data_IF_829793818056
#
_entry.id   IF_829793818056
#
_cell.length_a   1.000
_cell.length_b   1.000
_cell.length_c   1.000
_cell.angle_alpha   90.00
_cell.angle_beta   90.00
_cell.angle_gamma   90.00
#
_symmetry.space_group_name_H-M   'P 1'
#
loop_
_entity.id
_entity.type
_entity.pdbx_description
1 polymer ?
2 non-polymer ?
3 non-polymer ?
4 non-polymer ?
5 non-polymer ?
6 non-polymer ?
7 water ?
#
# COMPACT_ATOMS: atom_id res chain seq x y z
N UNK A 26 -22.94 22.69 -1.53
CA UNK A 26 -22.31 22.96 -0.23
C UNK A 26 -20.81 22.57 -0.20
N UNK A 27 -20.04 23.19 0.69
CA UNK A 27 -18.61 22.85 0.96
C UNK A 27 -18.47 21.34 1.18
N UNK A 28 -17.31 20.77 0.79
CA UNK A 28 -16.84 19.41 1.15
C UNK A 28 -17.87 18.34 0.76
N UNK A 29 -18.60 18.55 -0.34
CA UNK A 29 -19.71 17.67 -0.74
C UNK A 29 -19.23 16.76 -1.89
N UNK A 30 -17.91 16.56 -2.08
CA UNK A 30 -17.35 15.73 -3.17
C UNK A 30 -17.96 14.32 -3.13
N UNK A 31 -18.33 13.88 -1.93
CA UNK A 31 -18.58 12.45 -1.66
C UNK A 31 -19.83 12.29 -0.80
N UNK A 32 -20.83 13.13 -1.04
CA UNK A 32 -22.04 13.34 -0.20
C UNK A 32 -23.07 12.21 -0.43
N UNK A 33 -22.90 11.31 -1.40
CA UNK A 33 -23.93 10.27 -1.72
C UNK A 33 -24.96 10.76 -2.74
N UNK A 34 -24.73 11.93 -3.30
CA UNK A 34 -25.64 12.47 -4.31
C UNK A 34 -25.30 12.05 -5.74
N UNK A 35 -25.83 12.80 -6.69
CA UNK A 35 -25.75 12.44 -8.13
C UNK A 35 -24.67 13.24 -8.85
N UNK A 36 -23.69 13.78 -8.14
CA UNK A 36 -22.66 14.64 -8.75
C UNK A 36 -21.93 13.87 -9.86
N UNK A 37 -21.54 14.62 -10.87
CA UNK A 37 -20.74 14.13 -12.00
C UNK A 37 -19.69 15.20 -12.28
N UNK A 38 -18.90 15.52 -11.26
CA UNK A 38 -17.95 16.65 -11.32
C UNK A 38 -16.54 16.20 -11.70
N UNK A 39 -16.29 14.91 -11.68
CA UNK A 39 -14.94 14.41 -11.91
C UNK A 39 -14.02 14.69 -10.72
N UNK A 40 -14.56 14.78 -9.52
CA UNK A 40 -13.81 15.00 -8.28
C UNK A 40 -14.08 13.94 -7.21
N UNK A 41 -14.97 12.98 -7.48
CA UNK A 41 -15.44 11.90 -6.58
C UNK A 41 -14.27 10.96 -6.23
N UNK A 42 -14.30 10.36 -5.08
CA UNK A 42 -13.41 9.24 -4.75
C UNK A 42 -13.71 8.06 -5.67
N UNK A 43 -12.64 7.31 -5.98
CA UNK A 43 -12.76 6.02 -6.67
C UNK A 43 -12.49 4.89 -5.69
N UNK A 44 -13.47 4.00 -5.55
CA UNK A 44 -13.40 2.90 -4.58
C UNK A 44 -12.83 1.62 -5.15
N UNK A 45 -12.22 1.72 -6.33
CA UNK A 45 -11.41 0.63 -6.91
C UNK A 45 -9.93 1.05 -7.01
N UNK A 46 -9.58 2.10 -6.26
CA UNK A 46 -8.22 2.63 -6.21
C UNK A 46 -7.71 2.54 -4.78
N UNK A 47 -6.66 1.76 -4.58
CA UNK A 47 -6.16 1.37 -3.26
C UNK A 47 -4.80 1.98 -3.05
N UNK A 48 -4.60 2.81 -2.06
CA UNK A 48 -3.34 3.50 -1.84
C UNK A 48 -2.66 2.97 -0.58
N UNK A 49 -1.45 2.43 -0.75
CA UNK A 49 -0.77 1.78 0.39
C UNK A 49 -0.28 2.81 1.39
N UNK A 50 -0.72 2.66 2.62
CA UNK A 50 -0.53 3.64 3.70
C UNK A 50 0.18 2.99 4.88
N UNK A 51 1.08 3.77 5.47
CA UNK A 51 1.95 3.32 6.56
C UNK A 51 1.72 4.21 7.76
N UNK A 52 1.43 3.58 8.91
CA UNK A 52 1.12 4.28 10.15
C UNK A 52 2.19 4.07 11.20
N UNK A 53 3.44 3.89 10.76
CA UNK A 53 4.55 3.52 11.65
C UNK A 53 5.43 4.71 12.03
N UNK A 54 5.05 5.93 11.68
CA UNK A 54 5.86 7.10 11.99
C UNK A 54 5.51 7.61 13.39
N UNK A 55 6.53 8.09 14.10
CA UNK A 55 6.33 8.61 15.46
C UNK A 55 7.00 9.94 15.66
N UNK A 56 6.54 10.62 16.68
CA UNK A 56 7.29 11.76 17.22
C UNK A 56 7.68 11.45 18.65
N UNK A 57 8.74 12.08 19.13
CA UNK A 57 9.12 11.91 20.55
C UNK A 57 7.92 12.31 21.41
N UNK A 58 7.27 13.46 21.13
CA UNK A 58 6.20 13.98 21.99
C UNK A 58 5.06 12.99 22.12
N UNK A 59 4.61 12.43 21.03
CA UNK A 59 3.36 11.63 21.05
C UNK A 59 3.66 10.15 21.25
N UNK A 60 4.75 9.65 20.69
CA UNK A 60 5.03 8.20 20.66
C UNK A 60 6.25 7.81 21.48
N UNK A 61 7.03 8.77 21.92
CA UNK A 61 8.20 8.50 22.76
C UNK A 61 9.50 8.44 22.00
N UNK A 62 9.44 8.36 20.68
CA UNK A 62 10.61 8.31 19.80
C UNK A 62 10.17 8.76 18.42
N UNK A 63 11.09 9.23 17.61
CA UNK A 63 10.80 9.60 16.20
C UNK A 63 10.83 8.30 15.38
N UNK A 64 9.86 7.43 15.68
CA UNK A 64 9.80 6.10 15.10
C UNK A 64 9.77 6.16 13.59
N UNK A 65 10.55 5.32 12.96
CA UNK A 65 10.69 5.18 11.49
C UNK A 65 11.42 6.39 10.85
N UNK A 66 11.25 7.62 11.31
CA UNK A 66 12.14 8.69 10.84
C UNK A 66 13.58 8.32 11.22
N UNK A 67 13.74 7.71 12.39
CA UNK A 67 14.95 6.97 12.80
C UNK A 67 14.82 5.53 12.29
N UNK A 68 15.87 4.99 11.69
CA UNK A 68 15.79 3.64 11.09
C UNK A 68 17.19 3.08 10.96
N UNK A 69 17.30 1.78 11.15
CA UNK A 69 18.56 1.08 10.91
C UNK A 69 18.92 1.16 9.42
N UNK A 70 20.21 1.23 9.14
CA UNK A 70 20.73 1.10 7.78
C UNK A 70 20.93 -0.40 7.55
N UNK A 71 20.37 -0.94 6.47
CA UNK A 71 20.43 -2.38 6.19
C UNK A 71 21.85 -2.73 5.74
N UNK A 72 22.40 -3.86 6.19
CA UNK A 72 23.67 -4.32 5.66
C UNK A 72 23.49 -4.74 4.19
N UNK A 73 24.61 -4.73 3.49
CA UNK A 73 24.68 -5.16 2.08
C UNK A 73 24.58 -6.68 2.06
N UNK A 74 23.51 -7.28 1.47
CA UNK A 74 23.37 -8.74 1.46
C UNK A 74 24.50 -9.45 0.71
N UNK A 75 25.23 -8.73 -0.15
CA UNK A 75 26.41 -9.25 -0.90
C UNK A 75 27.74 -8.68 -0.33
N UNK A 76 27.72 -7.99 0.81
CA UNK A 76 28.87 -7.20 1.32
C UNK A 76 29.75 -7.95 2.32
N UNK A 77 29.33 -9.13 2.78
CA UNK A 77 30.13 -9.98 3.69
C UNK A 77 30.17 -9.46 5.12
N UNK A 78 31.20 -9.89 5.85
CA UNK A 78 31.30 -9.82 7.34
C UNK A 78 31.94 -8.51 7.81
N UNK A 79 31.56 -8.08 9.02
CA UNK A 79 32.17 -6.95 9.73
C UNK A 79 31.44 -5.64 9.49
N UNK A 80 30.31 -5.68 8.79
CA UNK A 80 29.45 -4.50 8.55
C UNK A 80 28.76 -4.09 9.85
N UNK A 81 29.12 -2.90 10.36
CA UNK A 81 28.29 -2.13 11.31
C UNK A 81 27.70 -0.99 10.50
N UNK A 82 26.62 -1.22 9.72
CA UNK A 82 26.15 -0.21 8.77
C UNK A 82 25.59 1.05 9.46
N UNK A 83 25.23 0.89 10.73
CA UNK A 83 24.77 2.01 11.59
C UNK A 83 23.29 2.33 11.44
N UNK A 84 22.93 3.55 11.82
CA UNK A 84 21.51 3.97 11.89
C UNK A 84 21.35 5.39 11.39
N UNK A 85 20.20 5.69 10.91
CA UNK A 85 19.80 7.08 10.68
C UNK A 85 19.04 7.54 11.91
N UNK A 86 19.44 8.67 12.50
CA UNK A 86 18.96 8.99 13.83
C UNK A 86 17.58 9.64 13.92
N UNK A 87 16.99 10.04 12.80
CA UNK A 87 15.66 10.64 12.83
C UNK A 87 15.64 12.00 13.45
N UNK A 88 16.75 12.71 13.34
CA UNK A 88 16.80 14.12 13.74
C UNK A 88 16.12 14.97 12.66
N UNK A 89 15.93 16.25 12.92
CA UNK A 89 15.36 17.12 11.88
C UNK A 89 16.23 17.03 10.62
N UNK A 90 17.53 17.05 10.81
CA UNK A 90 18.49 17.10 9.69
C UNK A 90 18.60 15.77 8.96
N UNK A 91 18.44 14.64 9.67
CA UNK A 91 18.76 13.30 9.13
C UNK A 91 17.64 12.29 9.40
N UNK A 92 16.76 12.14 8.42
CA UNK A 92 15.63 11.19 8.50
C UNK A 92 15.84 10.07 7.51
N UNK A 93 15.09 8.97 7.71
CA UNK A 93 15.25 7.74 6.93
C UNK A 93 14.46 7.80 5.65
N UNK A 94 14.77 8.79 4.82
CA UNK A 94 14.17 8.97 3.50
C UNK A 94 15.14 9.76 2.65
N UNK A 95 15.08 9.57 1.34
CA UNK A 95 15.78 10.44 0.41
C UNK A 95 15.00 11.73 0.13
N UNK A 96 13.73 11.77 0.50
CA UNK A 96 12.85 12.95 0.39
C UNK A 96 12.52 13.45 1.78
N UNK A 97 11.81 14.57 1.84
CA UNK A 97 11.49 15.22 3.11
C UNK A 97 10.02 15.58 3.15
N UNK A 98 9.23 15.09 4.13
CA UNK A 98 7.80 15.38 4.18
C UNK A 98 7.45 16.85 4.36
N UNK A 99 6.47 17.33 3.61
CA UNK A 99 5.88 18.64 3.88
C UNK A 99 5.41 18.75 5.34
N UNK A 100 4.87 17.66 5.87
CA UNK A 100 4.34 17.67 7.24
C UNK A 100 5.43 17.41 8.29
N UNK A 101 6.69 17.33 7.89
CA UNK A 101 7.81 17.14 8.80
C UNK A 101 7.82 15.73 9.40
N UNK A 102 8.52 15.59 10.54
CA UNK A 102 8.66 14.31 11.24
C UNK A 102 7.38 14.06 12.03
N UNK A 103 6.32 13.70 11.33
CA UNK A 103 4.99 13.64 11.93
C UNK A 103 4.80 12.31 12.68
N UNK A 104 3.82 12.37 13.56
CA UNK A 104 3.33 11.16 14.25
C UNK A 104 2.10 10.62 13.54
N UNK A 105 2.14 9.33 13.23
CA UNK A 105 0.94 8.64 12.70
C UNK A 105 -0.15 8.50 13.74
N UNK A 106 0.13 8.84 15.00
CA UNK A 106 -0.86 8.85 16.09
C UNK A 106 -1.51 10.22 16.26
N UNK A 107 -1.09 11.24 15.54
CA UNK A 107 -1.57 12.63 15.74
C UNK A 107 -2.86 12.79 14.98
N UNK A 108 -4.01 12.95 15.63
CA UNK A 108 -5.27 13.03 14.89
C UNK A 108 -5.26 14.19 13.89
N UNK A 109 -4.49 15.24 14.13
CA UNK A 109 -4.46 16.39 13.23
C UNK A 109 -3.66 16.04 11.95
N UNK A 110 -2.65 15.20 12.06
CA UNK A 110 -1.96 14.66 10.85
C UNK A 110 -2.92 13.78 10.08
N UNK A 111 -3.66 12.93 10.78
CA UNK A 111 -4.56 12.01 10.09
C UNK A 111 -5.62 12.80 9.33
N UNK A 112 -6.16 13.88 9.89
CA UNK A 112 -7.11 14.70 9.15
C UNK A 112 -6.50 15.23 7.85
N UNK A 113 -5.29 15.74 7.96
CA UNK A 113 -4.60 16.26 6.77
C UNK A 113 -4.38 15.14 5.75
N UNK A 114 -3.97 13.98 6.18
CA UNK A 114 -3.82 12.85 5.24
C UNK A 114 -5.14 12.53 4.56
N UNK A 115 -6.26 12.54 5.28
CA UNK A 115 -7.53 12.20 4.63
C UNK A 115 -7.89 13.28 3.61
N UNK A 116 -7.59 14.55 3.89
CA UNK A 116 -7.82 15.60 2.89
C UNK A 116 -6.95 15.34 1.68
N UNK A 117 -5.73 14.85 1.84
CA UNK A 117 -4.86 14.50 0.72
C UNK A 117 -5.45 13.36 -0.09
N UNK A 118 -6.01 12.33 0.55
CA UNK A 118 -6.69 11.26 -0.18
C UNK A 118 -7.84 11.84 -1.00
N UNK A 119 -8.61 12.75 -0.41
CA UNK A 119 -9.71 13.37 -1.18
C UNK A 119 -9.18 14.10 -2.40
N UNK A 120 -8.08 14.82 -2.24
CA UNK A 120 -7.45 15.52 -3.38
C UNK A 120 -7.00 14.52 -4.44
N UNK A 121 -6.47 13.37 -4.03
CA UNK A 121 -5.96 12.38 -4.97
C UNK A 121 -7.07 11.51 -5.56
N UNK A 122 -8.28 11.55 -4.98
CA UNK A 122 -9.42 10.74 -5.42
C UNK A 122 -9.24 9.26 -5.11
N UNK A 123 -8.33 8.94 -4.19
CA UNK A 123 -8.06 7.55 -3.83
C UNK A 123 -9.04 7.12 -2.73
N UNK A 124 -10.02 6.31 -3.06
CA UNK A 124 -11.07 6.00 -2.12
C UNK A 124 -10.75 4.96 -1.09
N UNK A 125 -9.67 4.18 -1.27
CA UNK A 125 -9.34 3.12 -0.31
C UNK A 125 -7.91 3.31 0.20
N UNK A 126 -7.78 3.35 1.52
CA UNK A 126 -6.52 3.40 2.24
C UNK A 126 -6.19 1.95 2.63
N UNK A 127 -5.08 1.44 2.11
CA UNK A 127 -4.67 0.06 2.36
C UNK A 127 -3.59 0.04 3.44
N UNK A 128 -4.01 -0.21 4.65
CA UNK A 128 -3.20 0.05 5.87
C UNK A 128 -2.29 -1.11 6.20
N UNK A 129 -0.97 -0.82 6.27
CA UNK A 129 0.02 -1.79 6.71
C UNK A 129 -0.41 -2.40 8.06
N UNK A 130 -0.26 -3.71 8.18
CA UNK A 130 -0.71 -4.41 9.38
C UNK A 130 0.27 -5.50 9.75
N UNK A 131 0.84 -5.37 10.96
CA UNK A 131 2.02 -6.14 11.39
C UNK A 131 1.75 -7.01 12.60
N UNK A 132 0.51 -7.16 13.03
CA UNK A 132 0.21 -8.03 14.21
C UNK A 132 1.06 -7.60 15.40
N UNK A 133 1.06 -6.30 15.69
CA UNK A 133 1.91 -5.78 16.77
C UNK A 133 1.37 -6.12 18.17
N UNK A 134 0.12 -6.46 18.33
CA UNK A 134 -0.58 -6.70 19.60
C UNK A 134 -0.07 -5.66 20.61
N UNK A 135 -0.33 -4.45 20.26
CA UNK A 135 0.13 -3.23 20.97
C UNK A 135 -1.00 -2.23 21.08
N UNK A 136 -1.27 -1.73 22.25
CA UNK A 136 -2.33 -0.74 22.43
C UNK A 136 -2.10 0.49 21.57
N UNK A 137 -0.87 0.89 21.31
CA UNK A 137 -0.68 2.15 20.55
C UNK A 137 -1.11 1.95 19.12
N UNK A 138 -0.94 0.75 18.58
CA UNK A 138 -1.39 0.43 17.22
C UNK A 138 -2.90 0.33 17.18
N UNK A 139 -3.52 -0.32 18.16
CA UNK A 139 -5.00 -0.34 18.21
C UNK A 139 -5.53 1.08 18.19
N UNK A 140 -4.89 1.98 18.93
CA UNK A 140 -5.37 3.38 18.94
C UNK A 140 -5.25 3.96 17.53
N UNK A 141 -4.12 3.78 16.88
CA UNK A 141 -3.93 4.31 15.51
C UNK A 141 -5.02 3.78 14.57
N UNK A 142 -5.26 2.47 14.59
CA UNK A 142 -6.22 1.91 13.63
C UNK A 142 -7.58 2.58 13.81
N UNK A 143 -8.02 2.72 15.07
CA UNK A 143 -9.30 3.36 15.32
C UNK A 143 -9.29 4.81 14.89
N UNK A 144 -8.22 5.56 15.14
CA UNK A 144 -8.14 6.96 14.70
C UNK A 144 -8.21 7.04 13.18
N UNK A 145 -7.50 6.14 12.51
CA UNK A 145 -7.49 6.14 11.03
C UNK A 145 -8.89 5.83 10.48
N UNK A 146 -9.57 4.83 10.98
CA UNK A 146 -10.93 4.53 10.55
C UNK A 146 -11.84 5.74 10.77
N UNK A 147 -11.76 6.35 11.93
CA UNK A 147 -12.64 7.51 12.21
C UNK A 147 -12.33 8.67 11.28
N UNK A 148 -11.05 8.97 11.05
CA UNK A 148 -10.70 10.12 10.21
C UNK A 148 -11.11 9.81 8.78
N UNK A 149 -10.87 8.60 8.32
CA UNK A 149 -11.26 8.21 6.94
C UNK A 149 -12.75 8.38 6.79
N UNK A 150 -13.54 7.96 7.74
CA UNK A 150 -14.99 7.98 7.56
C UNK A 150 -15.48 9.41 7.39
N UNK A 151 -14.88 10.37 8.08
CA UNK A 151 -15.29 11.77 7.97
C UNK A 151 -15.20 12.28 6.53
N UNK A 152 -14.38 11.68 5.70
CA UNK A 152 -14.15 12.07 4.32
C UNK A 152 -14.64 11.01 3.34
N UNK A 153 -15.37 10.01 3.81
CA UNK A 153 -15.95 8.91 3.03
C UNK A 153 -14.86 8.06 2.38
N UNK A 154 -13.69 8.04 2.99
CA UNK A 154 -12.63 7.11 2.56
C UNK A 154 -12.85 5.77 3.27
N UNK A 155 -12.50 4.71 2.58
CA UNK A 155 -12.59 3.36 3.12
C UNK A 155 -11.19 2.86 3.50
N UNK A 156 -11.15 1.86 4.36
CA UNK A 156 -9.88 1.26 4.85
C UNK A 156 -9.94 -0.24 4.66
N UNK A 157 -8.88 -0.77 4.10
CA UNK A 157 -8.67 -2.22 4.10
C UNK A 157 -7.27 -2.48 4.67
N UNK A 158 -6.95 -3.73 4.95
CA UNK A 158 -5.68 -4.07 5.57
C UNK A 158 -4.73 -4.77 4.60
N UNK A 159 -3.46 -4.39 4.72
CA UNK A 159 -2.32 -4.93 4.00
C UNK A 159 -1.55 -5.82 4.97
N UNK A 160 -1.77 -7.11 4.88
CA UNK A 160 -1.26 -8.06 5.85
C UNK A 160 0.20 -8.36 5.56
N UNK A 161 1.06 -7.90 6.46
CA UNK A 161 2.51 -7.94 6.28
C UNK A 161 3.07 -9.27 6.80
N UNK A 162 4.36 -9.53 6.50
CA UNK A 162 5.01 -10.79 6.88
C UNK A 162 5.51 -10.72 8.33
N UNK A 163 4.58 -10.76 9.22
CA UNK A 163 4.87 -10.74 10.68
C UNK A 163 5.45 -12.08 11.10
N UNK A 164 6.14 -12.12 12.27
CA UNK A 164 6.84 -13.35 12.70
C UNK A 164 5.91 -14.54 12.82
N UNK A 165 6.32 -15.66 12.25
CA UNK A 165 5.60 -16.93 12.26
C UNK A 165 4.25 -16.81 11.60
N UNK A 166 4.04 -15.81 10.73
CA UNK A 166 2.79 -15.75 9.99
C UNK A 166 2.53 -17.10 9.32
N UNK A 167 1.30 -17.57 9.42
CA UNK A 167 0.93 -18.85 8.84
C UNK A 167 -0.59 -18.79 8.65
N UNK A 168 -1.17 -19.78 7.98
CA UNK A 168 -2.59 -19.65 7.66
C UNK A 168 -3.49 -19.67 8.89
N UNK A 169 -3.07 -20.34 9.95
CA UNK A 169 -3.89 -20.42 11.18
C UNK A 169 -3.92 -19.07 11.89
N UNK A 170 -2.78 -18.48 12.14
CA UNK A 170 -2.81 -17.15 12.77
C UNK A 170 -3.32 -16.09 11.79
N UNK A 171 -3.17 -16.26 10.49
CA UNK A 171 -3.85 -15.33 9.55
C UNK A 171 -5.36 -15.44 9.73
N UNK A 172 -5.88 -16.65 9.80
CA UNK A 172 -7.33 -16.76 10.02
C UNK A 172 -7.72 -16.07 11.31
N UNK A 173 -6.99 -16.35 12.38
CA UNK A 173 -7.36 -15.76 13.67
C UNK A 173 -7.35 -14.23 13.57
N UNK A 174 -6.35 -13.69 12.88
CA UNK A 174 -6.26 -12.23 12.74
C UNK A 174 -7.31 -11.65 11.81
N UNK A 175 -7.67 -12.34 10.74
CA UNK A 175 -8.79 -11.92 9.89
C UNK A 175 -10.08 -11.92 10.70
N UNK A 176 -10.31 -12.95 11.49
CA UNK A 176 -11.50 -13.00 12.35
C UNK A 176 -11.47 -11.79 13.29
N UNK A 177 -10.35 -11.52 13.92
CA UNK A 177 -10.33 -10.40 14.89
C UNK A 177 -10.54 -9.07 14.16
N UNK A 178 -9.92 -8.86 13.00
CA UNK A 178 -10.12 -7.57 12.30
C UNK A 178 -11.56 -7.41 11.84
N UNK A 179 -12.16 -8.45 11.29
CA UNK A 179 -13.56 -8.33 10.84
C UNK A 179 -14.46 -8.16 12.07
N UNK A 180 -14.20 -8.87 13.16
CA UNK A 180 -15.03 -8.74 14.36
C UNK A 180 -14.92 -7.35 14.94
N UNK A 181 -13.70 -6.83 15.04
CA UNK A 181 -13.40 -5.52 15.72
C UNK A 181 -13.93 -4.38 14.84
N UNK A 182 -13.66 -4.46 13.53
CA UNK A 182 -13.80 -3.31 12.63
C UNK A 182 -14.88 -3.46 11.57
N UNK A 183 -15.46 -4.63 11.42
CA UNK A 183 -16.38 -4.90 10.32
C UNK A 183 -17.65 -4.07 10.35
N UNK A 184 -18.04 -3.54 11.49
CA UNK A 184 -19.22 -2.67 11.63
C UNK A 184 -18.83 -1.20 11.48
N UNK A 185 -17.55 -0.87 11.38
CA UNK A 185 -17.15 0.51 11.26
C UNK A 185 -17.56 0.97 9.88
N UNK A 186 -18.16 2.17 9.72
CA UNK A 186 -18.62 2.62 8.42
C UNK A 186 -17.49 2.76 7.39
N UNK A 187 -16.23 2.93 7.81
CA UNK A 187 -15.12 3.07 6.87
C UNK A 187 -14.56 1.72 6.46
N UNK A 188 -14.98 0.61 7.04
CA UNK A 188 -14.42 -0.70 6.69
C UNK A 188 -14.76 -1.01 5.25
N UNK A 189 -13.77 -1.27 4.43
CA UNK A 189 -14.00 -1.48 2.98
C UNK A 189 -14.70 -2.80 2.71
N UNK A 190 -15.69 -2.77 1.80
CA UNK A 190 -16.27 -4.00 1.23
C UNK A 190 -16.43 -3.78 -0.27
N UNK A 191 -16.20 -4.84 -1.02
CA UNK A 191 -16.50 -4.96 -2.45
C UNK A 191 -17.60 -6.03 -2.58
N UNK A 192 -18.73 -5.65 -3.13
CA UNK A 192 -19.87 -6.58 -3.29
C UNK A 192 -20.11 -7.37 -1.98
N UNK A 193 -20.01 -6.66 -0.87
CA UNK A 193 -20.33 -7.21 0.46
C UNK A 193 -19.19 -7.93 1.15
N UNK A 194 -18.01 -8.04 0.52
CA UNK A 194 -16.87 -8.79 1.11
C UNK A 194 -15.75 -7.83 1.45
N UNK A 195 -15.14 -8.00 2.62
CA UNK A 195 -13.88 -7.32 2.90
C UNK A 195 -12.82 -7.72 1.86
N UNK A 196 -11.72 -6.99 1.83
CA UNK A 196 -10.59 -7.30 0.96
C UNK A 196 -9.30 -7.15 1.76
N UNK A 197 -8.37 -8.09 1.57
CA UNK A 197 -7.02 -8.01 2.16
C UNK A 197 -6.00 -8.16 1.06
N UNK A 198 -4.95 -7.36 1.14
CA UNK A 198 -3.72 -7.58 0.38
C UNK A 198 -2.75 -8.38 1.24
N UNK A 199 -2.11 -9.39 0.67
CA UNK A 199 -1.18 -10.23 1.43
C UNK A 199 0.24 -10.06 0.86
N UNK A 200 1.06 -9.31 1.59
CA UNK A 200 2.42 -9.05 1.14
C UNK A 200 3.27 -10.30 1.29
N UNK A 201 4.11 -10.57 0.31
CA UNK A 201 5.08 -11.72 0.31
C UNK A 201 4.27 -13.02 0.58
N UNK A 202 3.13 -13.14 -0.09
CA UNK A 202 2.31 -14.35 0.07
C UNK A 202 3.03 -15.62 -0.35
N UNK A 203 4.13 -15.51 -1.12
CA UNK A 203 4.98 -16.64 -1.57
C UNK A 203 5.74 -17.27 -0.39
N UNK A 204 5.85 -16.57 0.73
CA UNK A 204 6.47 -17.15 1.95
C UNK A 204 5.59 -18.25 2.52
N UNK A 205 4.39 -18.51 1.94
CA UNK A 205 3.50 -19.56 2.46
C UNK A 205 3.15 -20.43 1.26
N UNK A 206 3.31 -21.74 1.42
CA UNK A 206 3.07 -22.71 0.36
C UNK A 206 1.60 -22.74 -0.03
N UNK A 207 1.30 -22.99 -1.32
CA UNK A 207 -0.09 -23.19 -1.77
C UNK A 207 -0.85 -24.23 -0.97
N UNK A 208 -0.19 -25.32 -0.57
CA UNK A 208 -0.89 -26.34 0.21
C UNK A 208 -1.43 -25.78 1.54
N UNK A 209 -0.72 -24.84 2.14
CA UNK A 209 -1.22 -24.18 3.37
C UNK A 209 -2.32 -23.20 2.99
N UNK A 210 -2.12 -22.37 1.98
CA UNK A 210 -3.16 -21.41 1.56
C UNK A 210 -4.46 -22.14 1.27
N UNK A 211 -4.41 -23.32 0.64
CA UNK A 211 -5.63 -24.10 0.28
C UNK A 211 -6.50 -24.29 1.51
N UNK A 212 -5.89 -24.55 2.65
CA UNK A 212 -6.65 -24.84 3.88
C UNK A 212 -7.53 -23.67 4.28
N UNK A 213 -7.07 -22.47 4.00
CA UNK A 213 -7.75 -21.21 4.34
C UNK A 213 -8.67 -20.73 3.24
N UNK A 214 -8.28 -20.93 1.98
CA UNK A 214 -8.89 -20.21 0.84
C UNK A 214 -9.66 -21.10 -0.09
N UNK A 215 -9.47 -22.39 -0.09
CA UNK A 215 -10.34 -23.28 -0.88
C UNK A 215 -11.67 -23.38 -0.14
N UNK A 216 -12.81 -23.48 -0.84
CA UNK A 216 -14.08 -23.74 -0.15
C UNK A 216 -14.06 -25.05 0.64
N UNK A 217 -13.20 -26.00 0.28
CA UNK A 217 -13.05 -27.27 0.95
C UNK A 217 -11.98 -27.29 2.00
N UNK A 218 -11.29 -26.19 2.20
CA UNK A 218 -10.15 -26.21 3.11
C UNK A 218 -10.52 -26.44 4.56
N UNK A 219 -9.65 -27.08 5.32
CA UNK A 219 -9.87 -27.47 6.71
C UNK A 219 -10.18 -26.28 7.61
N UNK A 220 -9.67 -25.11 7.28
CA UNK A 220 -9.94 -23.89 8.09
C UNK A 220 -10.49 -22.80 7.17
N UNK A 221 -11.35 -23.19 6.22
CA UNK A 221 -11.73 -22.23 5.18
C UNK A 221 -12.40 -21.02 5.80
N UNK A 222 -12.23 -19.88 5.15
CA UNK A 222 -13.06 -18.69 5.34
C UNK A 222 -14.19 -18.62 4.35
N UNK A 223 -14.18 -19.44 3.30
CA UNK A 223 -15.25 -19.37 2.31
C UNK A 223 -16.58 -19.77 2.96
N UNK A 224 -17.63 -19.04 2.61
CA UNK A 224 -18.99 -19.30 3.08
C UNK A 224 -19.09 -19.13 4.59
N UNK A 225 -18.24 -18.33 5.17
CA UNK A 225 -18.29 -17.98 6.59
C UNK A 225 -18.49 -16.49 6.71
N UNK A 226 -18.67 -16.06 7.96
CA UNK A 226 -18.77 -14.62 8.27
C UNK A 226 -17.47 -13.89 7.97
N UNK A 227 -16.39 -14.62 7.79
CA UNK A 227 -15.03 -14.08 7.68
C UNK A 227 -14.49 -14.18 6.27
N UNK A 228 -15.38 -14.49 5.31
CA UNK A 228 -14.99 -14.57 3.90
C UNK A 228 -14.50 -13.19 3.46
N UNK A 229 -13.54 -13.18 2.55
CA UNK A 229 -12.90 -11.93 2.08
C UNK A 229 -12.27 -12.16 0.71
N UNK A 230 -12.13 -11.10 -0.05
CA UNK A 230 -11.27 -11.15 -1.26
C UNK A 230 -9.83 -11.11 -0.80
N UNK A 231 -9.07 -12.12 -1.15
CA UNK A 231 -7.66 -12.28 -0.75
C UNK A 231 -6.80 -12.06 -1.97
N UNK A 232 -5.99 -11.00 -1.91
CA UNK A 232 -5.19 -10.55 -3.04
C UNK A 232 -3.72 -10.83 -2.75
N UNK A 233 -3.17 -11.83 -3.43
CA UNK A 233 -1.79 -12.24 -3.19
C UNK A 233 -0.82 -11.45 -4.05
N UNK A 234 0.44 -11.55 -3.70
CA UNK A 234 1.53 -10.82 -4.38
C UNK A 234 2.07 -11.65 -5.54
N UNK A 235 1.78 -11.26 -6.75
CA UNK A 235 2.40 -11.87 -7.94
C UNK A 235 3.82 -11.34 -8.09
N UNK A 236 4.82 -12.17 -7.96
CA UNK A 236 6.23 -11.77 -8.09
C UNK A 236 6.83 -12.16 -9.44
N UNK A 237 7.07 -13.45 -9.62
CA UNK A 237 7.96 -13.93 -10.71
C UNK A 237 7.19 -14.36 -11.96
N UNK A 238 7.74 -15.32 -12.71
CA UNK A 238 7.23 -15.62 -14.07
C UNK A 238 5.87 -16.31 -13.99
N UNK A 239 5.09 -16.24 -15.08
CA UNK A 239 3.81 -16.95 -15.11
C UNK A 239 3.94 -18.44 -14.83
N UNK A 240 5.02 -19.07 -15.27
CA UNK A 240 5.11 -20.54 -15.05
C UNK A 240 5.05 -20.87 -13.56
N UNK A 241 5.58 -20.03 -12.69
CA UNK A 241 5.54 -20.18 -11.22
C UNK A 241 4.22 -19.58 -10.69
N UNK A 242 3.87 -18.37 -11.09
CA UNK A 242 2.81 -17.61 -10.41
C UNK A 242 1.44 -18.12 -10.76
N UNK A 243 1.20 -18.56 -12.00
CA UNK A 243 -0.16 -19.00 -12.39
C UNK A 243 -0.58 -20.18 -11.51
N UNK A 244 0.18 -21.28 -11.45
CA UNK A 244 -0.26 -22.38 -10.60
C UNK A 244 -0.28 -21.98 -9.12
N UNK A 245 0.63 -21.13 -8.67
CA UNK A 245 0.63 -20.67 -7.27
C UNK A 245 -0.74 -20.03 -6.96
N UNK A 246 -1.15 -19.07 -7.78
CA UNK A 246 -2.40 -18.35 -7.45
C UNK A 246 -3.60 -19.29 -7.54
N UNK A 247 -3.62 -20.19 -8.54
CA UNK A 247 -4.76 -21.12 -8.64
C UNK A 247 -4.77 -22.08 -7.46
N UNK A 248 -3.64 -22.67 -7.16
CA UNK A 248 -3.55 -23.74 -6.13
C UNK A 248 -3.74 -23.15 -4.72
N UNK A 249 -3.35 -21.90 -4.54
CA UNK A 249 -3.52 -21.20 -3.25
C UNK A 249 -4.96 -20.70 -3.10
N UNK A 250 -5.71 -20.60 -4.19
CA UNK A 250 -7.12 -20.11 -4.12
C UNK A 250 -7.21 -18.63 -3.75
N UNK A 251 -6.22 -17.84 -4.14
CA UNK A 251 -6.39 -16.38 -4.01
C UNK A 251 -7.50 -15.90 -4.95
N UNK A 252 -8.16 -14.85 -4.54
CA UNK A 252 -9.19 -14.20 -5.37
C UNK A 252 -8.58 -13.29 -6.43
N UNK A 253 -7.33 -12.89 -6.24
CA UNK A 253 -6.71 -11.96 -7.16
C UNK A 253 -5.27 -11.75 -6.78
N UNK A 254 -4.63 -10.79 -7.42
CA UNK A 254 -3.20 -10.57 -7.19
C UNK A 254 -2.89 -9.13 -7.48
N UNK A 255 -1.82 -8.66 -6.82
CA UNK A 255 -1.25 -7.33 -6.98
C UNK A 255 0.25 -7.49 -7.13
N UNK A 256 0.97 -6.39 -7.44
CA UNK A 256 2.39 -6.49 -7.78
C UNK A 256 3.31 -5.73 -6.84
N UNK A 257 2.76 -4.77 -6.12
CA UNK A 257 3.38 -3.86 -5.13
C UNK A 257 4.49 -2.98 -5.66
N UNK A 258 5.57 -3.52 -6.17
CA UNK A 258 6.82 -2.77 -6.28
C UNK A 258 6.64 -1.59 -7.20
N UNK A 259 7.09 -0.42 -6.72
CA UNK A 259 7.00 0.81 -7.50
C UNK A 259 8.09 0.89 -8.58
N UNK A 260 9.17 0.15 -8.43
CA UNK A 260 10.30 0.17 -9.35
C UNK A 260 10.07 -0.76 -10.53
N UNK A 261 9.89 -0.20 -11.72
CA UNK A 261 9.61 -1.03 -12.90
C UNK A 261 10.78 -2.02 -13.09
N UNK A 262 10.44 -3.23 -13.42
CA UNK A 262 11.43 -4.27 -13.70
C UNK A 262 12.03 -4.93 -12.51
N UNK A 263 11.66 -4.57 -11.30
CA UNK A 263 12.20 -5.23 -10.09
C UNK A 263 11.81 -6.71 -10.11
N UNK A 264 10.57 -7.00 -10.48
CA UNK A 264 10.08 -8.36 -10.68
C UNK A 264 9.40 -8.43 -12.02
N UNK A 265 9.09 -9.66 -12.45
CA UNK A 265 8.21 -9.84 -13.62
C UNK A 265 6.89 -9.09 -13.43
N UNK A 266 6.33 -9.22 -12.22
CA UNK A 266 5.04 -8.62 -11.92
C UNK A 266 5.06 -7.11 -11.96
N UNK A 267 6.19 -6.51 -11.61
CA UNK A 267 6.34 -5.06 -11.62
C UNK A 267 6.98 -4.55 -12.93
N UNK A 268 6.87 -5.35 -14.00
CA UNK A 268 7.31 -4.93 -15.34
C UNK A 268 6.05 -4.64 -16.14
N UNK A 269 5.69 -3.37 -16.36
CA UNK A 269 4.35 -3.08 -16.87
C UNK A 269 4.04 -3.61 -18.27
N UNK A 270 5.04 -3.92 -19.08
CA UNK A 270 4.75 -4.54 -20.38
C UNK A 270 4.13 -5.94 -20.21
N UNK A 271 4.18 -6.54 -19.03
CA UNK A 271 3.53 -7.84 -18.77
C UNK A 271 2.07 -7.69 -18.35
N UNK A 272 1.60 -6.48 -18.12
CA UNK A 272 0.27 -6.33 -17.50
C UNK A 272 -0.89 -6.72 -18.43
N UNK A 273 -0.77 -6.47 -19.73
CA UNK A 273 -1.85 -6.91 -20.64
C UNK A 273 -2.00 -8.43 -20.50
N UNK A 274 -0.91 -9.19 -20.54
CA UNK A 274 -0.92 -10.67 -20.48
C UNK A 274 -1.46 -11.13 -19.12
N UNK A 275 -1.02 -10.43 -18.09
CA UNK A 275 -1.43 -10.80 -16.72
C UNK A 275 -2.95 -10.59 -16.56
N UNK A 276 -3.46 -9.51 -17.13
CA UNK A 276 -4.91 -9.23 -17.05
C UNK A 276 -5.67 -10.30 -17.86
N UNK A 277 -5.16 -10.66 -19.03
CA UNK A 277 -5.84 -11.68 -19.84
C UNK A 277 -5.98 -12.98 -19.03
N UNK A 278 -4.90 -13.38 -18.40
CA UNK A 278 -4.93 -14.61 -17.56
C UNK A 278 -5.93 -14.44 -16.41
N UNK A 279 -5.85 -13.31 -15.72
CA UNK A 279 -6.77 -13.06 -14.61
C UNK A 279 -8.21 -13.22 -15.09
N UNK A 280 -8.56 -12.57 -16.19
CA UNK A 280 -9.98 -12.61 -16.64
C UNK A 280 -10.34 -14.06 -17.01
N UNK A 281 -9.45 -14.79 -17.66
CA UNK A 281 -9.72 -16.19 -18.05
C UNK A 281 -9.96 -17.06 -16.80
N UNK A 282 -9.34 -16.71 -15.67
CA UNK A 282 -9.30 -17.62 -14.50
C UNK A 282 -10.16 -17.04 -13.35
N UNK A 283 -10.97 -16.01 -13.61
CA UNK A 283 -11.86 -15.44 -12.59
C UNK A 283 -11.11 -14.80 -11.44
N UNK A 284 -9.96 -14.21 -11.70
CA UNK A 284 -9.12 -13.56 -10.69
C UNK A 284 -9.13 -12.06 -10.91
N UNK A 285 -8.96 -11.32 -9.82
CA UNK A 285 -8.92 -9.85 -9.84
C UNK A 285 -7.47 -9.37 -9.88
N UNK A 286 -7.07 -8.73 -10.94
CA UNK A 286 -5.70 -8.16 -11.03
C UNK A 286 -5.76 -6.73 -10.62
N UNK A 287 -4.92 -6.36 -9.66
CA UNK A 287 -4.80 -5.00 -9.11
C UNK A 287 -3.36 -4.56 -9.25
N UNK A 288 -2.92 -4.19 -10.46
CA UNK A 288 -1.54 -3.79 -10.63
C UNK A 288 -1.18 -2.62 -9.74
N UNK A 289 0.06 -2.57 -9.31
CA UNK A 289 0.55 -1.48 -8.46
C UNK A 289 1.38 -0.51 -9.28
N UNK A 290 1.05 0.76 -9.16
CA UNK A 290 1.75 1.86 -9.83
C UNK A 290 2.36 2.78 -8.79
N UNK A 291 3.50 3.35 -9.13
CA UNK A 291 4.11 4.33 -8.27
C UNK A 291 4.86 5.40 -9.00
N UNK A 292 5.25 6.46 -8.28
CA UNK A 292 5.80 7.64 -8.94
C UNK A 292 7.32 7.63 -9.09
N UNK A 293 7.97 6.64 -8.49
CA UNK A 293 9.43 6.53 -8.50
C UNK A 293 9.84 5.57 -7.40
N UNK A 294 11.15 5.43 -7.24
CA UNK A 294 11.68 4.56 -6.18
C UNK A 294 13.08 5.01 -5.86
N UNK A 295 13.39 5.15 -4.57
CA UNK A 295 14.77 5.30 -4.11
C UNK A 295 14.80 5.04 -2.62
N UNK A 296 15.69 4.12 -2.21
CA UNK A 296 15.75 3.73 -0.80
C UNK A 296 17.18 3.75 -0.28
N UNK A 297 18.06 4.54 -0.90
CA UNK A 297 19.49 4.43 -0.60
C UNK A 297 19.89 5.07 0.72
N UNK A 298 19.09 5.87 1.39
CA UNK A 298 19.43 6.28 2.77
C UNK A 298 19.45 5.04 3.66
N UNK A 299 18.45 4.17 3.56
CA UNK A 299 18.40 2.97 4.41
C UNK A 299 19.05 1.75 3.76
N UNK A 300 19.25 1.75 2.45
CA UNK A 300 19.85 0.61 1.74
C UNK A 300 20.88 1.17 0.77
N UNK A 301 22.05 1.65 1.25
CA UNK A 301 23.01 2.35 0.41
C UNK A 301 23.50 1.57 -0.80
N UNK A 302 23.47 0.25 -0.69
CA UNK A 302 23.94 -0.69 -1.71
C UNK A 302 22.87 -0.94 -2.78
N UNK A 303 21.67 -0.38 -2.67
CA UNK A 303 20.54 -0.73 -3.53
C UNK A 303 20.29 0.29 -4.64
N UNK A 304 21.33 0.97 -5.09
CA UNK A 304 21.14 2.02 -6.09
C UNK A 304 20.62 1.51 -7.41
N UNK A 305 20.81 0.26 -7.77
CA UNK A 305 20.31 -0.30 -9.05
C UNK A 305 18.79 -0.20 -9.15
N UNK A 306 18.10 -0.13 -8.01
CA UNK A 306 16.62 -0.12 -7.99
C UNK A 306 16.09 1.31 -8.10
N UNK A 307 16.96 2.32 -8.07
CA UNK A 307 16.47 3.72 -8.22
C UNK A 307 15.71 3.89 -9.52
N UNK A 308 14.56 4.52 -9.42
CA UNK A 308 13.77 4.95 -10.58
C UNK A 308 13.49 6.41 -10.39
N UNK A 309 13.99 7.25 -11.28
CA UNK A 309 13.85 8.71 -11.18
C UNK A 309 12.45 9.16 -11.53
N UNK A 310 11.96 10.21 -10.87
CA UNK A 310 10.58 10.67 -11.08
C UNK A 310 10.39 11.44 -12.37
N UNK A 311 11.45 12.09 -12.85
CA UNK A 311 11.43 12.94 -14.08
C UNK A 311 10.19 13.83 -14.12
N UNK A 312 9.95 14.60 -13.09
CA UNK A 312 8.88 15.63 -13.09
C UNK A 312 7.50 15.04 -13.35
N UNK A 313 7.32 13.78 -12.97
CA UNK A 313 6.03 13.10 -13.08
C UNK A 313 5.90 12.12 -14.23
N UNK A 314 6.86 12.15 -15.15
CA UNK A 314 6.71 11.32 -16.35
C UNK A 314 6.78 9.83 -16.00
N UNK A 315 7.57 9.44 -15.02
CA UNK A 315 7.61 8.03 -14.61
C UNK A 315 6.23 7.58 -14.11
N UNK A 316 5.63 8.37 -13.26
CA UNK A 316 4.30 8.03 -12.69
C UNK A 316 3.31 7.94 -13.84
N UNK A 317 3.34 8.91 -14.74
CA UNK A 317 2.42 8.92 -15.89
C UNK A 317 2.54 7.63 -16.70
N UNK A 318 3.77 7.27 -17.00
CA UNK A 318 3.99 6.08 -17.84
C UNK A 318 3.45 4.83 -17.17
N UNK A 319 3.68 4.68 -15.87
CA UNK A 319 3.26 3.46 -15.18
C UNK A 319 1.73 3.44 -15.05
N UNK A 320 1.12 4.58 -14.70
CA UNK A 320 -0.33 4.63 -14.54
C UNK A 320 -0.99 4.33 -15.88
N UNK A 321 -0.45 4.91 -16.96
CA UNK A 321 -1.03 4.67 -18.29
C UNK A 321 -0.99 3.17 -18.59
N UNK A 322 0.08 2.47 -18.28
CA UNK A 322 0.17 1.02 -18.58
C UNK A 322 -0.89 0.26 -17.81
N UNK A 323 -1.13 0.63 -16.56
CA UNK A 323 -2.15 -0.07 -15.78
C UNK A 323 -3.53 0.11 -16.42
N UNK A 324 -3.83 1.34 -16.80
CA UNK A 324 -5.16 1.63 -17.40
C UNK A 324 -5.28 0.91 -18.73
N UNK A 325 -4.23 0.96 -19.54
CA UNK A 325 -4.23 0.32 -20.88
C UNK A 325 -4.39 -1.19 -20.76
N UNK A 326 -3.98 -1.79 -19.66
CA UNK A 326 -4.11 -3.24 -19.47
C UNK A 326 -5.58 -3.64 -19.31
N UNK A 327 -6.46 -2.69 -19.01
CA UNK A 327 -7.88 -3.01 -18.95
C UNK A 327 -8.32 -3.53 -17.60
N UNK A 328 -7.59 -3.25 -16.54
CA UNK A 328 -7.93 -3.74 -15.20
C UNK A 328 -9.11 -2.96 -14.64
N UNK A 329 -9.69 -3.57 -13.62
CA UNK A 329 -10.87 -3.12 -12.87
C UNK A 329 -10.51 -2.37 -11.57
N UNK A 330 -9.25 -2.45 -11.16
CA UNK A 330 -8.80 -1.91 -9.88
C UNK A 330 -7.32 -1.65 -10.04
N UNK A 331 -6.84 -0.60 -9.35
CA UNK A 331 -5.42 -0.20 -9.36
C UNK A 331 -4.99 0.05 -7.91
N UNK A 332 -3.75 -0.33 -7.62
CA UNK A 332 -3.16 -0.01 -6.32
C UNK A 332 -1.99 0.95 -6.55
N UNK A 333 -1.77 1.81 -5.57
CA UNK A 333 -0.74 2.87 -5.63
C UNK A 333 0.27 2.64 -4.53
N UNK A 334 1.50 2.44 -4.96
CA UNK A 334 2.67 2.30 -4.09
C UNK A 334 3.46 3.58 -4.23
N UNK A 335 3.28 4.54 -3.31
CA UNK A 335 2.57 4.45 -2.05
C UNK A 335 2.06 5.80 -1.66
N UNK A 336 1.19 5.86 -0.62
CA UNK A 336 0.93 7.16 0.00
C UNK A 336 2.21 7.71 0.65
N UNK A 337 2.81 6.88 1.50
CA UNK A 337 3.82 7.39 2.44
C UNK A 337 4.81 6.31 2.87
N UNK A 338 5.32 5.50 1.95
CA UNK A 338 6.51 4.66 2.20
C UNK A 338 7.73 5.55 1.93
N UNK A 339 8.01 6.42 2.88
CA UNK A 339 9.08 7.43 2.73
C UNK A 339 10.44 6.79 2.62
N UNK A 340 10.64 5.64 3.24
CA UNK A 340 11.95 4.99 3.18
C UNK A 340 12.30 4.59 1.77
N UNK A 341 11.31 4.30 0.97
CA UNK A 341 11.46 3.73 -0.37
C UNK A 341 11.22 4.75 -1.46
N UNK A 342 10.92 6.00 -1.09
CA UNK A 342 10.85 7.06 -2.09
C UNK A 342 9.75 6.86 -3.09
N UNK A 343 8.70 6.12 -2.72
CA UNK A 343 7.57 5.84 -3.59
C UNK A 343 6.36 6.72 -3.24
N UNK A 344 6.50 7.61 -2.28
CA UNK A 344 5.34 8.32 -1.74
C UNK A 344 4.77 9.33 -2.74
N UNK A 345 3.44 9.45 -2.70
CA UNK A 345 2.75 10.57 -3.35
C UNK A 345 2.43 11.68 -2.36
N UNK A 346 2.60 11.43 -1.06
CA UNK A 346 2.38 12.46 -0.04
C UNK A 346 3.29 13.63 -0.36
N UNK A 347 2.81 14.88 -0.13
CA UNK A 347 3.66 16.05 -0.41
C UNK A 347 5.01 16.03 0.30
N UNK A 348 6.04 16.39 -0.47
CA UNK A 348 7.44 16.53 -0.10
C UNK A 348 7.89 17.95 -0.40
N UNK A 349 8.87 18.43 0.36
CA UNK A 349 9.37 19.81 0.16
C UNK A 349 10.86 19.79 -0.01
N UNK A 350 11.41 20.82 -0.65
CA UNK A 350 12.87 20.96 -0.69
C UNK A 350 13.39 21.13 0.71
N UNK A 351 14.54 20.51 0.95
CA UNK A 351 15.20 20.64 2.24
C UNK A 351 16.67 20.28 2.08
N UNK A 352 17.53 21.15 2.56
CA UNK A 352 18.96 20.88 2.63
C UNK A 352 19.38 21.16 4.06
N UNK A 353 19.86 20.12 4.70
CA UNK A 353 20.28 20.25 6.09
C UNK A 353 21.80 20.23 6.07
N UNK A 354 22.38 20.45 7.24
CA UNK A 354 23.85 20.41 7.39
C UNK A 354 24.39 19.00 7.08
N UNK A 355 23.48 18.00 7.12
CA UNK A 355 23.76 16.52 7.07
C UNK A 355 23.33 15.82 5.77
N UNK A 356 22.37 16.35 5.01
CA UNK A 356 21.92 15.69 3.76
C UNK A 356 21.18 16.70 2.89
N UNK A 357 21.35 16.60 1.57
CA UNK A 357 20.54 17.35 0.62
C UNK A 357 19.44 16.40 0.12
N UNK A 358 18.21 16.64 0.48
CA UNK A 358 17.14 15.74 0.11
C UNK A 358 16.75 16.00 -1.33
N UNK A 359 16.24 14.94 -1.96
CA UNK A 359 15.50 15.07 -3.22
C UNK A 359 14.18 15.78 -2.94
N UNK A 360 13.56 16.33 -3.98
CA UNK A 360 12.26 16.99 -3.86
C UNK A 360 11.54 16.81 -5.19
N UNK A 361 10.37 17.46 -5.31
CA UNK A 361 9.54 17.27 -6.51
C UNK A 361 9.98 18.18 -7.65
N UNK A 362 11.15 18.78 -7.59
CA UNK A 362 11.81 19.30 -8.83
C UNK A 362 11.02 20.52 -9.33
N UNK A 363 10.55 20.44 -10.55
CA UNK A 363 9.77 21.55 -11.14
C UNK A 363 8.30 21.46 -10.78
N UNK A 364 7.91 20.49 -9.96
CA UNK A 364 6.50 20.32 -9.52
C UNK A 364 6.33 20.83 -8.11
N UNK A 365 5.14 21.26 -7.80
CA UNK A 365 4.76 21.71 -6.44
C UNK A 365 4.61 20.49 -5.52
N UNK A 366 4.68 20.71 -4.20
CA UNK A 366 4.58 19.58 -3.26
C UNK A 366 3.34 18.68 -3.48
N UNK A 367 2.19 19.24 -3.83
CA UNK A 367 0.97 18.40 -3.99
C UNK A 367 0.83 17.86 -5.40
N UNK A 368 1.84 17.98 -6.25
CA UNK A 368 1.67 17.54 -7.64
C UNK A 368 1.28 16.08 -7.75
N UNK A 369 1.90 15.19 -6.95
CA UNK A 369 1.56 13.77 -7.11
C UNK A 369 0.15 13.47 -6.62
N UNK A 370 -0.38 14.24 -5.68
CA UNK A 370 -1.80 14.10 -5.33
C UNK A 370 -2.69 14.50 -6.50
N UNK A 371 -2.45 15.69 -7.06
CA UNK A 371 -3.36 16.12 -8.13
C UNK A 371 -3.11 15.32 -9.40
N UNK A 372 -1.90 14.80 -9.63
CA UNK A 372 -1.70 13.93 -10.79
C UNK A 372 -2.38 12.58 -10.59
N UNK A 373 -2.42 12.08 -9.36
CA UNK A 373 -3.20 10.89 -9.07
C UNK A 373 -4.66 11.12 -9.42
N UNK A 374 -5.21 12.28 -9.06
CA UNK A 374 -6.63 12.56 -9.35
C UNK A 374 -6.87 12.51 -10.86
N UNK A 375 -5.93 13.07 -11.63
CA UNK A 375 -5.99 13.01 -13.10
C UNK A 375 -6.08 11.59 -13.60
N UNK A 376 -5.17 10.75 -13.10
CA UNK A 376 -5.15 9.34 -13.55
C UNK A 376 -6.36 8.58 -13.07
N UNK A 377 -6.86 8.85 -11.87
CA UNK A 377 -8.12 8.22 -11.43
C UNK A 377 -9.22 8.56 -12.45
N UNK A 378 -9.24 9.80 -12.90
CA UNK A 378 -10.26 10.15 -13.91
C UNK A 378 -10.10 9.40 -15.22
N UNK A 379 -8.88 9.24 -15.70
CA UNK A 379 -8.63 8.42 -16.91
C UNK A 379 -9.02 6.97 -16.66
N UNK A 380 -8.71 6.45 -15.50
CA UNK A 380 -9.09 5.08 -15.12
C UNK A 380 -10.62 4.92 -15.17
N UNK A 381 -11.33 5.88 -14.60
CA UNK A 381 -12.79 5.79 -14.55
C UNK A 381 -13.38 5.90 -15.94
N UNK A 382 -12.73 6.73 -16.76
CA UNK A 382 -13.23 6.97 -18.10
C UNK A 382 -13.17 5.65 -18.82
N UNK A 383 -12.16 4.84 -18.55
CA UNK A 383 -11.91 3.57 -19.28
C UNK A 383 -12.60 2.41 -18.58
N UNK A 384 -13.12 2.64 -17.37
CA UNK A 384 -13.37 1.50 -16.42
C UNK A 384 -14.61 0.69 -16.85
N UNK A 385 -14.55 -0.60 -16.47
CA UNK A 385 -15.73 -1.49 -16.64
C UNK A 385 -16.57 -1.44 -15.35
#
# INVERSE_FOLDING_TARGET
>A
MGSSHHHHHHSSGLVPRGSHMDDNNPSNSENNGGNNNLGTELDYDTFCFYYDWYGSEAIDGQYRHWAHAIAPDPNGGSGQNPGTIPGTQESIASNFYPQLGRYSSSDPNILTKHMDMFVMARTGVLALTWWNEQDETEAKRIGLILDAADKKKIKVCFHLEPYPSRNVQNLRENIVKLITRYGNHPAFYRKDGKPLFFIYDSYLIEPSEWEKLLSPGGSITIRNTAYDALMIGLWTSSPTVQRPFILNAHFDGFYTYFAATGFTYGSTPTNWVSMQKWAKENGKIFIPSVGPGYIDTRIRPWNGSVIRTRTDGQYYDAMYRKAIEAGVSAISITSFNEWHEGSQIEPAVPYTSSEFTYLDYENREPDYYLTRTAYWVGKFRESKQ
#
